data_IF_573041299844
#
_entry.id   IF_573041299844
#
_cell.length_a   1.000
_cell.length_b   1.000
_cell.length_c   1.000
_cell.angle_alpha   90.00
_cell.angle_beta   90.00
_cell.angle_gamma   90.00
#
_symmetry.space_group_name_H-M   'P 1'
#
loop_
_entity.id
_entity.type
_entity.pdbx_description
1 polymer ?
#
# COMPACT_ATOMS: atom_id res chain seq x y z
N UNK A 1 -50.93 35.01 21.65
CA UNK A 1 -50.35 35.27 20.34
C UNK A 1 -48.61 34.85 20.15
N UNK A 2 -48.62 33.48 19.70
CA UNK A 2 -47.19 33.14 18.99
C UNK A 2 -46.09 33.49 19.20
N UNK A 3 -45.46 32.65 19.60
CA UNK A 3 -43.92 32.34 19.20
C UNK A 3 -43.64 31.06 19.32
N UNK A 4 -43.54 30.17 18.97
CA UNK A 4 -43.12 28.96 18.48
C UNK A 4 -41.58 28.97 17.88
N UNK A 5 -40.63 28.91 18.58
CA UNK A 5 -39.33 29.28 17.42
C UNK A 5 -38.64 27.73 17.02
N UNK A 6 -38.92 27.77 15.68
CA UNK A 6 -38.47 26.26 14.91
C UNK A 6 -37.09 26.91 15.18
N UNK A 7 -36.07 25.93 15.68
CA UNK A 7 -34.74 25.86 15.49
C UNK A 7 -34.60 24.86 14.46
N UNK A 8 -34.46 25.03 13.49
CA UNK A 8 -33.47 24.37 12.19
C UNK A 8 -32.08 24.15 12.32
N UNK A 9 -31.89 22.67 13.36
CA UNK A 9 -30.30 22.40 13.10
C UNK A 9 -30.11 21.44 12.13
N UNK A 10 -29.57 22.37 10.94
CA UNK A 10 -28.44 21.84 9.71
C UNK A 10 -27.54 20.68 9.82
N UNK A 11 -27.62 19.88 10.31
CA UNK A 11 -26.49 18.72 10.27
C UNK A 11 -26.06 18.59 8.82
N UNK A 12 -25.03 19.66 8.86
CA UNK A 12 -24.34 19.89 7.79
C UNK A 12 -23.45 18.01 8.52
N UNK A 13 -23.64 17.10 7.45
CA UNK A 13 -22.81 16.00 7.41
C UNK A 13 -21.58 16.45 6.83
N UNK A 14 -20.83 16.56 7.39
CA UNK A 14 -18.98 16.74 6.93
C UNK A 14 -19.11 15.10 5.56
N UNK A 15 -19.12 15.37 4.68
CA UNK A 15 -18.42 14.87 3.59
C UNK A 15 -16.69 15.00 3.85
N UNK A 16 -16.20 13.86 4.28
CA UNK A 16 -15.04 13.75 4.56
C UNK A 16 -14.64 13.72 2.87
N UNK A 17 -13.33 14.22 2.73
CA UNK A 17 -13.18 14.14 0.83
C UNK A 17 -11.56 13.31 1.72
N UNK A 18 -12.22 12.51 0.53
CA UNK A 18 -10.01 11.99 0.45
C UNK A 18 -10.05 11.84 -0.63
N UNK A 19 -8.30 12.34 -0.67
CA UNK A 19 -7.85 12.42 -2.09
C UNK A 19 -6.31 11.34 -2.43
N UNK A 20 -6.53 10.35 -3.73
CA UNK A 20 -5.60 9.20 -3.77
C UNK A 20 -4.20 9.96 -4.32
N UNK A 21 -3.22 9.95 -3.74
CA UNK A 21 -2.41 10.66 -4.44
C UNK A 21 -1.15 9.38 -4.56
N UNK A 22 -0.77 9.45 -5.95
CA UNK A 22 0.38 8.00 -6.30
C UNK A 22 1.66 7.86 -5.45
N UNK A 23 1.66 6.91 -5.06
CA UNK A 23 3.22 6.56 -4.71
C UNK A 23 4.22 5.51 -5.83
N UNK A 24 3.32 4.77 -6.50
CA UNK A 24 4.06 3.64 -7.05
C UNK A 24 3.71 2.51 -7.71
N UNK A 25 4.53 2.50 -9.22
CA UNK A 25 3.38 1.24 -9.90
C UNK A 25 4.16 -0.08 -9.39
N UNK A 26 3.69 -0.98 -9.55
CA UNK A 26 4.24 -2.64 -9.45
C UNK A 26 3.54 -3.64 -10.63
N UNK A 27 4.71 -3.65 -11.09
CA UNK A 27 4.74 -4.85 -11.55
C UNK A 27 4.87 -6.06 -11.40
N UNK A 28 3.74 -6.82 -11.41
CA UNK A 28 3.83 -8.29 -10.72
C UNK A 28 3.63 -9.48 -11.87
N UNK A 29 5.47 -9.90 -11.87
CA UNK A 29 5.00 -11.14 -12.82
C UNK A 29 4.47 -12.49 -12.63
N UNK A 30 4.34 -12.19 -10.99
CA UNK A 30 3.61 -13.35 -10.56
C UNK A 30 1.90 -13.69 -11.11
N UNK A 31 1.88 -12.37 -11.13
CA UNK A 31 0.26 -12.41 -12.29
C UNK A 31 0.04 -11.56 -13.31
N UNK A 32 1.49 -12.58 -14.28
CA UNK A 32 1.12 -12.54 -15.62
C UNK A 32 1.82 -10.70 -15.99
N UNK A 33 2.92 -10.24 -15.27
CA UNK A 33 3.14 -8.35 -15.39
C UNK A 33 2.12 -7.69 -15.35
N UNK A 34 0.99 -8.12 -14.41
CA UNK A 34 -0.28 -7.00 -14.38
C UNK A 34 0.25 -5.95 -13.53
N UNK A 35 0.22 -4.94 -13.91
CA UNK A 35 0.42 -3.52 -13.11
C UNK A 35 -0.62 -3.13 -12.08
N UNK A 36 0.05 -2.84 -10.86
CA UNK A 36 -0.60 -2.24 -9.47
C UNK A 36 -0.48 -0.57 -9.16
N UNK A 37 -1.04 -0.09 -9.18
CA UNK A 37 -0.73 1.22 -9.23
C UNK A 37 -0.93 1.06 -7.25
N UNK A 38 0.15 1.58 -6.23
CA UNK A 38 0.06 2.05 -5.30
C UNK A 38 -0.09 3.48 -4.67
N UNK A 39 -1.14 4.13 -4.12
CA UNK A 39 -1.31 5.24 -3.97
C UNK A 39 -1.47 5.46 -2.46
N UNK A 40 -1.59 6.64 -1.65
CA UNK A 40 -1.92 6.38 -0.24
C UNK A 40 -3.34 7.84 -0.51
N UNK A 41 -4.51 7.28 0.52
CA UNK A 41 -5.47 8.38 0.66
C UNK A 41 -5.25 8.84 1.31
N UNK A 42 -5.40 10.36 1.48
CA UNK A 42 -5.07 11.36 2.47
C UNK A 42 -6.48 11.97 2.60
N UNK A 43 -6.52 12.79 3.80
CA UNK A 43 -7.47 13.57 4.12
C UNK A 43 -7.16 15.14 3.98
N UNK A 44 -8.36 16.79 4.09
CA UNK A 44 -8.22 17.63 3.82
C UNK A 44 -6.78 18.40 4.51
N UNK A 45 -6.33 18.22 5.35
CA UNK A 45 -5.01 18.32 5.72
C UNK A 45 -3.43 17.78 5.37
N UNK A 46 -3.58 16.70 4.45
CA UNK A 46 -2.93 15.61 3.54
C UNK A 46 -2.18 14.81 4.08
N UNK A 47 -3.09 14.32 5.46
CA UNK A 47 -2.37 13.14 6.48
C UNK A 47 -3.25 11.83 6.01
N UNK A 48 -2.49 10.73 6.32
CA UNK A 48 -2.66 9.49 5.37
C UNK A 48 -3.95 8.81 6.03
N UNK A 49 -5.13 8.57 5.52
CA UNK A 49 -5.89 7.49 5.78
C UNK A 49 -6.08 6.36 5.74
N UNK A 50 -5.48 6.04 4.73
CA UNK A 50 -5.18 4.71 4.25
C UNK A 50 -4.90 4.26 2.78
N UNK A 51 -4.33 3.00 2.65
CA UNK A 51 -3.24 2.95 1.38
C UNK A 51 -4.46 1.81 0.44
N UNK A 52 -4.33 2.45 -0.91
CA UNK A 52 -5.06 2.11 -1.91
C UNK A 52 -4.23 1.09 -2.97
N UNK A 53 -4.73 0.50 -3.24
CA UNK A 53 -4.01 -0.83 -4.71
C UNK A 53 -4.97 -0.83 -5.80
N UNK A 54 -4.67 -0.25 -6.86
CA UNK A 54 -5.81 -0.18 -8.09
C UNK A 54 -5.03 -1.01 -9.29
N UNK A 55 -5.80 -1.73 -9.96
CA UNK A 55 -5.49 -2.18 -11.05
C UNK A 55 -6.74 -1.31 -12.35
N UNK A 56 -6.49 -2.28 -13.42
CA UNK A 56 -7.17 -1.90 -14.16
C UNK A 56 -8.85 -2.38 -13.87
N UNK A 57 -8.78 -3.69 -13.71
CA UNK A 57 -9.77 -4.64 -12.77
C UNK A 57 -10.72 -4.12 -11.38
N UNK A 58 -9.90 -3.66 -10.96
CA UNK A 58 -10.16 -3.57 -9.23
C UNK A 58 -9.31 -2.11 -8.63
N UNK A 59 -10.16 -1.90 -7.50
CA UNK A 59 -9.64 -0.83 -6.20
C UNK A 59 -9.75 -1.42 -5.03
N UNK A 60 -8.72 -1.60 -4.75
CA UNK A 60 -8.45 -2.23 -3.14
C UNK A 60 -8.25 -1.00 -2.32
N UNK A 61 -9.04 -0.54 -1.18
CA UNK A 61 -8.97 0.34 -0.15
C UNK A 61 -8.54 -0.33 1.17
N UNK A 62 -7.53 -0.33 1.88
CA UNK A 62 -6.50 -0.91 2.98
C UNK A 62 -6.66 0.23 4.03
N UNK A 63 -7.27 -0.52 5.22
CA UNK A 63 -6.99 0.39 6.08
C UNK A 63 -5.53 0.25 6.60
N UNK A 64 -5.13 1.52 7.95
CA UNK A 64 -3.70 1.36 8.20
C UNK A 64 -3.65 0.39 9.63
N UNK A 65 -4.42 0.14 10.08
CA UNK A 65 -4.41 -1.00 11.03
C UNK A 65 -4.37 -2.25 10.95
N UNK A 66 -5.01 -2.66 9.22
CA UNK A 66 -4.45 -4.21 8.86
C UNK A 66 -3.17 -3.75 8.20
N UNK A 67 -2.52 -2.71 7.75
CA UNK A 67 -1.18 -2.74 7.50
C UNK A 67 -0.21 -2.78 8.82
N UNK A 68 -0.66 -2.33 9.54
CA UNK A 68 0.17 -2.46 11.34
C UNK A 68 0.08 -4.16 11.94
N UNK A 69 -1.12 -4.65 11.39
CA UNK A 69 -0.95 -5.92 12.26
C UNK A 69 -0.13 -7.27 10.99
N UNK A 70 -0.53 -6.85 9.77
CA UNK A 70 0.29 -7.23 8.40
C UNK A 70 -0.38 -7.49 7.52
N UNK A 71 -0.95 -7.01 6.17
CA UNK A 71 -1.56 -7.10 5.36
C UNK A 71 -0.94 -8.05 4.37
N UNK A 72 -2.11 -9.03 3.80
CA UNK A 72 -1.79 -10.13 2.92
C UNK A 72 -1.92 -9.65 1.54
N UNK A 73 -0.90 -8.93 0.62
CA UNK A 73 -1.01 -8.42 -0.50
C UNK A 73 -1.34 -9.59 -1.67
N UNK A 74 -1.00 -10.59 -1.70
CA UNK A 74 -1.01 -11.46 -2.68
C UNK A 74 -0.94 -12.92 -1.85
N UNK A 75 -1.89 -13.32 -2.32
CA UNK A 75 -2.07 -14.52 -1.86
C UNK A 75 -1.79 -15.74 -3.04
N UNK A 76 -1.29 -17.05 -3.19
CA UNK A 76 -1.31 -17.79 -4.31
C UNK A 76 -1.32 -19.30 -3.65
N UNK A 77 -2.19 -20.09 -4.08
CA UNK A 77 -2.01 -21.67 -3.65
C UNK A 77 -2.25 -22.21 -2.24
N UNK A 78 -2.70 -21.01 -1.24
CA UNK A 78 -2.65 -20.76 0.16
C UNK A 78 -1.91 -20.39 0.43
N UNK A 79 -0.59 -19.87 -0.12
CA UNK A 79 0.54 -19.05 0.41
C UNK A 79 0.26 -17.91 0.28
N UNK A 80 0.69 -17.43 1.54
CA UNK A 80 0.89 -16.01 1.69
C UNK A 80 2.14 -15.39 0.68
N UNK A 81 1.89 -14.66 -0.04
CA UNK A 81 3.65 -14.37 -1.35
C UNK A 81 4.26 -13.14 -1.07
N UNK A 82 3.08 -12.29 -0.87
CA UNK A 82 3.03 -10.64 -0.38
C UNK A 82 2.64 -10.44 0.99
N UNK A 83 3.68 -9.63 1.72
CA UNK A 83 2.66 -9.19 2.93
C UNK A 83 3.17 -7.77 3.30
N UNK A 84 2.13 -6.94 3.17
CA UNK A 84 2.58 -5.73 3.74
C UNK A 84 2.48 -5.48 5.80
N UNK A 85 4.09 -4.90 5.74
CA UNK A 85 3.41 -4.39 7.46
C UNK A 85 4.27 -3.17 7.41
N UNK A 86 3.63 -2.39 8.29
CA UNK A 86 3.82 -0.35 9.05
C UNK A 86 3.47 -0.77 10.30
N UNK A 87 4.90 -1.36 11.44
CA UNK A 87 4.51 -1.67 12.78
C UNK A 87 4.83 0.27 13.60
N UNK A 88 5.53 0.72 12.83
CA UNK A 88 5.77 2.21 13.25
C UNK A 88 5.05 3.70 12.32
N UNK A 89 4.11 3.42 11.83
CA UNK A 89 3.32 4.11 10.81
C UNK A 89 2.55 5.62 11.75
N UNK A 90 2.74 6.71 11.12
CA UNK A 90 2.42 8.00 11.75
C UNK A 90 1.80 8.72 10.79
N UNK A 91 0.25 9.18 10.74
CA UNK A 91 -0.25 9.62 9.55
C UNK A 91 -0.22 10.86 9.13
N UNK A 92 0.99 11.55 9.87
CA UNK A 92 2.12 12.70 9.95
C UNK A 92 2.94 13.09 9.09
N UNK A 93 3.77 11.94 9.42
CA UNK A 93 5.06 11.74 9.22
C UNK A 93 5.42 10.50 8.48
N UNK A 94 4.34 9.66 8.19
CA UNK A 94 4.96 8.60 7.56
C UNK A 94 5.05 7.36 8.44
N UNK A 95 6.29 6.50 7.96
CA UNK A 95 7.09 5.52 8.52
C UNK A 95 7.67 4.39 7.67
N UNK A 96 8.27 3.60 8.52
CA UNK A 96 8.78 2.40 7.59
C UNK A 96 8.03 1.31 7.17
N UNK A 97 7.87 0.87 5.79
CA UNK A 97 7.08 -0.11 5.33
C UNK A 97 7.58 -1.05 5.20
N UNK A 98 7.66 -2.62 6.04
CA UNK A 98 8.27 -3.76 5.08
C UNK A 98 7.31 -4.52 4.34
N UNK A 99 7.62 -4.78 2.86
CA UNK A 99 7.24 -5.61 2.05
C UNK A 99 7.72 -6.99 2.34
N UNK A 100 7.31 -8.17 3.00
CA UNK A 100 7.89 -9.32 3.25
C UNK A 100 7.42 -10.03 2.11
N UNK A 101 8.65 -10.95 1.64
CA UNK A 101 7.56 -12.12 0.42
C UNK A 101 7.94 -13.27 0.68
N UNK A 102 7.48 -14.15 0.01
CA UNK A 102 7.53 -15.65 -0.20
C UNK A 102 9.24 -16.31 -1.35
N UNK A 103 10.09 -15.82 -0.28
CA UNK A 103 11.36 -15.92 -1.61
C UNK A 103 11.48 -17.83 -2.08
N UNK A 104 10.97 -18.39 -1.12
CA UNK A 104 10.71 -19.79 -1.72
C UNK A 104 9.76 -20.49 -1.16
N UNK A 105 8.85 -20.87 -1.56
CA UNK A 105 7.88 -21.69 -1.24
C UNK A 105 7.56 -23.30 -0.94
N UNK A 106 9.08 -23.55 -1.34
CA UNK A 106 8.93 -24.95 -1.04
C UNK A 106 9.90 -25.60 0.46
N UNK A 107 10.74 -23.77 0.73
CA UNK A 107 11.35 -24.22 2.22
C UNK A 107 10.52 -23.20 3.11
N UNK A 108 9.59 -22.52 2.84
CA UNK A 108 8.93 -21.44 2.69
C UNK A 108 9.83 -20.88 3.95
N UNK A 109 10.99 -19.96 2.86
CA UNK A 109 11.95 -18.66 3.84
C UNK A 109 11.05 -17.47 2.95
N UNK A 110 11.15 -16.67 3.49
CA UNK A 110 11.05 -15.59 3.79
C UNK A 110 12.27 -14.31 3.31
N UNK A 111 11.44 -13.13 2.74
CA UNK A 111 12.65 -12.34 2.92
C UNK A 111 12.22 -10.91 3.17
N UNK A 112 12.68 -9.79 2.98
CA UNK A 112 12.18 -8.28 3.91
C UNK A 112 12.88 -7.40 3.07
N UNK A 113 11.90 -6.70 2.23
CA UNK A 113 11.97 -5.49 1.49
C UNK A 113 11.56 -4.10 2.66
N UNK A 114 12.83 -3.56 2.66
CA UNK A 114 12.17 -2.11 3.45
C UNK A 114 11.84 -1.09 2.48
N UNK A 115 11.06 -0.15 2.99
CA UNK A 115 10.71 0.95 2.23
C UNK A 115 10.39 2.18 3.20
N UNK A 116 9.91 3.52 2.92
CA UNK A 116 9.80 4.46 3.56
C UNK A 116 9.32 5.35 3.40
N UNK A 117 7.99 5.36 3.75
CA UNK A 117 7.16 6.44 3.26
C UNK A 117 7.47 7.90 3.83
N UNK A 118 7.32 9.17 2.89
CA UNK A 118 7.49 10.38 3.83
C UNK A 118 6.95 11.49 2.52
N UNK A 119 6.64 12.62 3.87
CA UNK A 119 6.17 13.68 3.21
C UNK A 119 6.91 14.36 2.93
N UNK A 120 6.42 15.34 1.92
CA UNK A 120 7.60 16.76 1.63
C UNK A 120 6.02 17.70 1.05
N UNK A 121 5.88 18.68 2.04
CA UNK A 121 4.76 19.35 1.98
C UNK A 121 3.35 18.88 2.02
N UNK A 122 2.82 18.59 0.87
CA UNK A 122 1.21 17.86 0.51
C UNK A 122 1.83 17.08 -0.19
N UNK A 123 2.68 16.29 -0.83
CA UNK A 123 3.41 15.17 -1.62
C UNK A 123 3.49 14.28 -0.46
N UNK A 124 3.19 13.29 -1.05
CA UNK A 124 3.89 11.35 -0.29
C UNK A 124 4.81 10.66 -1.63
N UNK A 125 5.74 10.14 -0.89
CA UNK A 125 6.72 9.61 -1.60
C UNK A 125 7.08 8.44 -1.20
N UNK A 126 7.92 6.95 -1.44
CA UNK A 126 9.07 6.16 -1.07
C UNK A 126 9.86 6.07 -1.82
N UNK A 127 10.38 5.93 -0.42
CA UNK A 127 12.05 5.40 -1.03
C UNK A 127 12.89 3.86 0.23
N UNK A 128 13.71 3.69 -0.90
CA UNK A 128 14.21 2.47 -0.22
C UNK A 128 14.93 3.11 0.94
N UNK A 129 14.91 2.16 1.92
CA UNK A 129 15.32 2.16 3.63
C UNK A 129 17.48 2.61 3.33
N UNK A 130 17.52 1.33 2.48
CA UNK A 130 19.42 1.05 2.60
C UNK A 130 19.54 2.37 1.65
N UNK A 131 19.02 3.44 0.42
CA UNK A 131 19.76 3.80 -0.32
C UNK A 131 19.31 5.40 -0.79
N UNK A 132 18.18 5.19 -0.33
CA UNK A 132 17.02 6.57 0.32
C UNK A 132 16.81 6.82 -1.69
N UNK A 133 16.56 5.82 -2.42
CA UNK A 133 16.66 6.01 -3.56
C UNK A 133 14.97 6.38 -4.02
N UNK A 134 14.34 7.36 -4.28
CA UNK A 134 12.96 7.20 -4.85
C UNK A 134 12.25 5.85 -5.75
N UNK A 135 11.37 5.95 -5.07
CA UNK A 135 10.47 4.28 -5.65
C UNK A 135 9.46 4.84 -6.34
N UNK A 136 9.75 4.91 -7.72
CA UNK A 136 8.48 5.10 -8.79
C UNK A 136 8.02 3.76 -9.21
N UNK A 137 8.74 2.83 -9.55
CA UNK A 137 8.51 1.76 -9.78
C UNK A 137 9.34 0.20 -9.21
N UNK A 138 8.30 -0.44 -8.63
CA UNK A 138 8.79 -1.48 -8.10
C UNK A 138 8.91 -2.81 -9.16
N UNK A 139 9.30 -3.85 -9.54
CA UNK A 139 9.42 -5.07 -10.15
C UNK A 139 9.25 -6.46 -9.45
N UNK A 140 8.25 -7.20 -9.18
CA UNK A 140 8.28 -8.35 -8.15
C UNK A 140 8.60 -9.38 -9.69
N UNK A 141 9.98 -9.85 -9.30
CA UNK A 141 10.29 -10.62 -10.56
C UNK A 141 9.62 -12.47 -9.71
N UNK A 142 9.43 -13.38 -10.83
CA UNK A 142 8.67 -14.70 -10.09
C UNK A 142 10.06 -15.37 -9.84
N UNK A 143 9.54 -16.15 -9.18
CA UNK A 143 10.95 -17.33 -8.83
C UNK A 143 9.59 -18.76 -9.52
N UNK A 144 9.90 -19.25 -9.83
CA UNK A 144 9.35 -20.85 -10.86
C UNK A 144 10.08 -22.17 -10.61
N UNK A 145 9.72 -22.91 -10.47
CA UNK A 145 10.37 -24.30 -10.43
C UNK A 145 9.55 -25.64 -11.44
N UNK A 146 9.70 -26.28 -12.17
CA UNK A 146 8.88 -26.78 -12.95
C UNK A 146 7.61 -26.32 -13.83
N UNK A 147 7.99 -24.92 -13.87
CA UNK A 147 6.92 -24.22 -14.18
C UNK A 147 5.87 -23.28 -13.41
N UNK A 148 5.38 -23.98 -12.09
CA UNK A 148 4.33 -23.60 -11.07
C UNK A 148 5.99 -22.05 -10.37
N UNK A 149 4.71 -21.22 -9.65
CA UNK A 149 5.12 -20.58 -9.07
C UNK A 149 5.66 -20.63 -7.41
N UNK A 150 6.89 -20.51 -7.37
CA UNK A 150 7.25 -20.91 -5.89
C UNK A 150 7.94 -19.90 -5.09
N UNK A 151 7.42 -18.66 -5.31
CA UNK A 151 7.64 -17.08 -4.34
C UNK A 151 8.11 -15.86 -5.79
N UNK A 152 8.89 -15.01 -4.94
CA UNK A 152 9.70 -13.92 -5.63
C UNK A 152 11.12 -13.79 -5.77
N UNK A 153 11.82 -13.91 -6.56
CA UNK A 153 13.19 -14.40 -6.78
C UNK A 153 13.90 -13.27 -6.35
N UNK A 154 13.24 -11.38 -6.98
CA UNK A 154 13.73 -10.41 -6.08
C UNK A 154 12.86 -9.42 -6.53
N UNK A 155 12.74 -8.31 -5.81
CA UNK A 155 12.23 -7.39 -6.43
C UNK A 155 13.25 -6.18 -6.74
N UNK A 156 13.11 -5.80 -8.22
CA UNK A 156 13.70 -4.34 -8.76
C UNK A 156 13.14 -3.13 -8.59
N UNK A 157 14.20 -2.09 -8.10
CA UNK A 157 13.81 -0.65 -8.17
C UNK A 157 13.93 0.01 -9.23
N UNK A 158 12.94 0.79 -9.45
CA UNK A 158 13.38 1.91 -10.50
C UNK A 158 13.52 0.66 -12.21
N UNK A 159 13.21 -0.25 -12.27
CA UNK A 159 13.86 -0.86 -13.73
C UNK A 159 13.84 -0.76 -15.40
#
# INVERSE_FOLDING_TARGET
>A
MKKFFALIFILFSQLTYSLDLPLADVISEPEDNRVHKFLVEVDDNFDIRGLVRKTEETIQRINLEEVIEGFVLLNKEGLDVIILTCPGYDSVHGGEITLRYLYDGLAKKYRDFNMELLRDGDDWSLFTVSEKIKINTLKLVARRFLGRLIGIKKILVNP
#
